data_IF_573367166321
#
_entry.id   IF_573367166321
#
_cell.length_a   1.000
_cell.length_b   1.000
_cell.length_c   1.000
_cell.angle_alpha   90.00
_cell.angle_beta   90.00
_cell.angle_gamma   90.00
#
_symmetry.space_group_name_H-M   'P 1'
#
loop_
_entity.id
_entity.type
_entity.pdbx_description
1 polymer ?
#
# COMPACT_ATOMS: atom_id res chain seq x y z
N UNK A 1 -22.15 32.97 -17.72
CA UNK A 1 -21.40 31.05 -18.29
C UNK A 1 -22.52 30.19 -19.27
N UNK A 2 -22.22 30.31 -20.28
CA UNK A 2 -23.07 29.38 -21.54
C UNK A 2 -23.39 27.91 -21.02
N UNK A 3 -24.41 27.30 -21.03
CA UNK A 3 -24.83 25.96 -20.90
C UNK A 3 -23.85 25.23 -21.74
N UNK A 4 -23.57 25.18 -22.49
CA UNK A 4 -22.24 24.29 -23.17
C UNK A 4 -21.23 24.34 -22.13
N UNK A 5 -20.59 25.62 -21.82
CA UNK A 5 -19.60 25.68 -20.63
C UNK A 5 -19.47 25.07 -19.25
N UNK A 6 -20.89 24.92 -18.95
CA UNK A 6 -20.94 24.37 -17.88
C UNK A 6 -20.86 22.77 -18.06
N UNK A 7 -21.53 22.65 -19.14
CA UNK A 7 -21.45 20.67 -19.37
C UNK A 7 -20.33 20.25 -19.75
N UNK A 8 -19.13 21.38 -20.43
CA UNK A 8 -17.89 20.90 -20.37
C UNK A 8 -17.20 20.50 -19.25
N UNK A 9 -17.07 21.44 -18.48
CA UNK A 9 -16.75 21.61 -17.39
C UNK A 9 -17.26 20.28 -15.68
N UNK A 10 -18.39 20.00 -15.61
CA UNK A 10 -19.11 18.67 -15.71
C UNK A 10 -18.50 17.75 -16.26
N UNK A 11 -18.19 16.90 -17.88
CA UNK A 11 -17.86 16.04 -18.20
C UNK A 11 -16.31 16.09 -17.73
N UNK A 12 -15.18 16.48 -17.95
CA UNK A 12 -14.16 16.63 -17.85
C UNK A 12 -13.56 16.79 -15.93
N UNK A 13 -14.47 16.99 -15.39
CA UNK A 13 -14.71 16.42 -13.59
C UNK A 13 -15.08 15.10 -13.32
N UNK A 14 -16.20 14.67 -14.11
CA UNK A 14 -16.60 13.26 -14.21
C UNK A 14 -15.31 12.59 -14.78
N UNK A 15 -15.03 12.79 -15.69
CA UNK A 15 -13.73 12.47 -16.16
C UNK A 15 -12.17 12.10 -14.44
N UNK A 16 -11.94 13.16 -15.06
CA UNK A 16 -11.08 12.98 -13.75
C UNK A 16 -11.09 12.52 -12.58
N UNK A 17 -11.97 12.30 -11.80
CA UNK A 17 -12.46 11.88 -10.62
C UNK A 17 -12.39 10.49 -11.05
N UNK A 18 -13.38 9.91 -12.12
CA UNK A 18 -13.52 8.79 -12.67
C UNK A 18 -11.85 7.74 -12.62
N UNK A 19 -11.04 8.80 -13.65
CA UNK A 19 -9.27 8.63 -13.14
C UNK A 19 -8.61 8.26 -12.19
N UNK A 20 -8.96 8.93 -11.31
CA UNK A 20 -8.44 9.13 -9.52
C UNK A 20 -9.16 7.77 -9.40
N UNK A 21 -10.22 7.53 -9.36
CA UNK A 21 -11.30 6.76 -8.50
C UNK A 21 -10.10 5.38 -8.98
N UNK A 22 -9.89 4.60 -10.45
CA UNK A 22 -9.62 3.76 -11.60
C UNK A 22 -7.99 3.11 -11.06
N UNK A 23 -7.55 4.82 -10.95
CA UNK A 23 -5.62 4.86 -10.98
C UNK A 23 -5.59 4.12 -9.21
N UNK A 24 -6.10 4.94 -8.61
CA UNK A 24 -6.17 4.07 -6.62
C UNK A 24 -6.69 2.96 -7.10
N UNK A 25 -7.59 2.17 -7.31
CA UNK A 25 -8.57 1.11 -7.06
C UNK A 25 -6.97 -0.05 -7.61
N UNK A 26 -5.98 0.73 -8.54
CA UNK A 26 -4.89 -0.74 -9.22
C UNK A 26 -4.30 -1.23 -8.49
N UNK A 27 -4.31 -0.39 -7.08
CA UNK A 27 -3.65 -1.42 -6.26
C UNK A 27 -4.72 -2.28 -5.21
N UNK A 28 -5.96 -2.78 -5.53
CA UNK A 28 -6.66 -3.55 -4.61
C UNK A 28 -6.57 -4.78 -5.60
N UNK A 29 -7.34 -4.49 -6.53
CA UNK A 29 -6.92 -5.84 -7.55
C UNK A 29 -6.13 -6.67 -7.88
N UNK A 30 -5.33 -6.91 -6.37
CA UNK A 30 -4.59 -8.32 -6.51
C UNK A 30 -5.66 -9.50 -6.44
N UNK A 31 -5.25 -10.79 -7.55
CA UNK A 31 -5.97 -12.38 -7.21
C UNK A 31 -5.21 -12.45 -6.09
N UNK A 32 -6.39 -12.47 -4.81
CA UNK A 32 -5.84 -12.45 -3.15
C UNK A 32 -6.42 -14.51 -3.24
N UNK A 33 -6.01 -15.38 -2.31
CA UNK A 33 -6.97 -16.50 -2.25
C UNK A 33 -8.14 -15.91 -1.33
N UNK A 34 -9.15 -16.28 -1.03
CA UNK A 34 -10.60 -15.76 -0.74
C UNK A 34 -10.00 -15.64 0.83
N UNK A 35 -9.35 -16.40 1.59
CA UNK A 35 -8.95 -16.54 2.97
C UNK A 35 -8.24 -15.24 3.11
N UNK A 36 -7.15 -14.61 2.14
CA UNK A 36 -6.47 -13.31 1.68
C UNK A 36 -7.24 -11.95 1.79
N UNK A 37 -8.10 -12.34 1.51
CA UNK A 37 -9.27 -11.02 0.94
C UNK A 37 -9.01 -10.04 2.04
N UNK A 38 -9.57 -10.36 3.26
CA UNK A 38 -9.88 -9.30 4.04
C UNK A 38 -8.26 -9.04 5.20
N UNK A 39 -7.45 -9.69 4.84
CA UNK A 39 -5.59 -9.45 5.20
C UNK A 39 -5.76 -7.81 5.03
N UNK A 40 -5.14 -6.62 5.48
CA UNK A 40 -3.97 -5.82 5.13
C UNK A 40 -3.50 -6.22 3.93
N UNK A 41 -3.20 -5.14 3.22
CA UNK A 41 -2.02 -5.43 2.03
C UNK A 41 -0.89 -5.26 2.46
N UNK A 42 0.14 -6.04 2.36
CA UNK A 42 1.58 -6.29 2.80
C UNK A 42 2.37 -5.44 1.80
N UNK A 43 3.50 -5.09 2.04
CA UNK A 43 5.03 -5.05 0.77
C UNK A 43 6.23 -5.58 1.62
N UNK A 44 6.89 -5.70 0.91
CA UNK A 44 8.11 -6.61 1.50
C UNK A 44 9.10 -5.21 1.39
N UNK A 45 9.78 -5.34 2.27
CA UNK A 45 10.93 -4.64 2.87
C UNK A 45 12.23 -4.72 2.82
N UNK A 46 13.26 -4.01 2.70
CA UNK A 46 14.47 -4.74 3.55
C UNK A 46 14.91 -4.36 4.79
N UNK A 47 15.20 -4.84 5.74
CA UNK A 47 15.80 -4.67 7.29
C UNK A 47 17.15 -4.66 7.50
N UNK A 48 18.03 -4.04 6.88
CA UNK A 48 19.54 -4.80 6.91
C UNK A 48 19.89 -6.05 5.68
N UNK A 49 20.07 -6.72 5.61
CA UNK A 49 19.75 -8.11 4.90
C UNK A 49 18.42 -8.59 4.74
N UNK A 50 17.51 -8.16 5.34
CA UNK A 50 16.33 -9.09 6.13
C UNK A 50 15.31 -9.30 5.66
N UNK A 51 14.67 -9.59 4.19
CA UNK A 51 13.79 -9.03 3.42
C UNK A 51 12.44 -9.23 4.63
N UNK A 52 11.57 -8.36 4.79
CA UNK A 52 10.36 -8.55 6.04
C UNK A 52 9.60 -7.91 5.66
N UNK A 53 8.46 -8.79 5.55
CA UNK A 53 6.78 -8.43 5.04
C UNK A 53 5.97 -7.79 6.32
N UNK A 54 5.68 -6.57 5.56
CA UNK A 54 5.01 -5.14 6.72
C UNK A 54 3.70 -5.29 5.86
N UNK A 55 2.55 -4.71 6.78
CA UNK A 55 1.68 -4.11 6.35
C UNK A 55 2.08 -2.95 6.24
N UNK A 56 1.26 -2.20 4.79
CA UNK A 56 1.64 -1.20 3.82
C UNK A 56 0.97 0.50 4.62
N UNK A 57 0.62 0.42 5.44
CA UNK A 57 0.00 1.45 6.78
C UNK A 57 1.16 1.52 7.58
N UNK A 58 2.05 0.39 8.44
CA UNK A 58 2.73 0.35 9.22
C UNK A 58 4.05 1.23 8.76
N UNK A 59 4.64 1.67 10.41
CA UNK A 59 5.99 2.19 10.16
C UNK A 59 6.92 1.66 10.19
N UNK A 60 7.53 1.68 8.97
CA UNK A 60 8.58 1.05 8.52
C UNK A 60 9.93 0.73 9.50
N UNK A 61 9.92 1.93 10.68
CA UNK A 61 11.72 1.82 11.32
C UNK A 61 11.38 1.35 12.35
N UNK A 62 9.79 1.59 12.99
CA UNK A 62 9.32 0.86 14.18
C UNK A 62 9.52 -0.58 14.08
N UNK A 63 9.03 -1.39 12.82
CA UNK A 63 8.97 -2.38 12.60
C UNK A 63 9.94 -3.66 12.63
N UNK A 64 10.94 -2.68 11.45
CA UNK A 64 12.40 -2.76 10.99
C UNK A 64 13.03 -2.74 12.79
N UNK A 65 12.96 -2.13 13.50
CA UNK A 65 13.65 -1.78 14.72
C UNK A 65 13.54 -3.06 15.66
N UNK A 66 12.14 -3.54 16.18
CA UNK A 66 11.72 -4.84 16.86
C UNK A 66 11.90 -6.08 15.96
N UNK A 67 12.42 -6.22 15.13
CA UNK A 67 12.79 -7.31 14.12
C UNK A 67 14.35 -7.45 14.34
N UNK A 68 15.09 -6.44 14.42
CA UNK A 68 16.29 -6.50 15.12
C UNK A 68 16.82 -6.94 15.97
N UNK A 69 15.86 -6.06 16.86
CA UNK A 69 15.97 -6.50 18.44
C UNK A 69 15.85 -7.53 18.92
N UNK A 70 14.59 -8.18 18.23
CA UNK A 70 14.37 -9.74 18.47
C UNK A 70 15.53 -10.91 17.98
N UNK A 71 15.93 -10.72 16.84
CA UNK A 71 17.03 -11.45 16.27
C UNK A 71 18.13 -11.31 17.22
N UNK A 72 18.50 -10.34 18.22
CA UNK A 72 19.39 -9.73 18.73
C UNK A 72 19.19 -10.98 20.24
N UNK A 73 17.68 -11.19 20.19
CA UNK A 73 17.35 -11.76 21.76
C UNK A 73 17.38 -13.17 21.51
N UNK A 74 17.42 -13.53 20.31
CA UNK A 74 17.45 -15.20 20.30
C UNK A 74 18.60 -15.57 19.57
N UNK A 75 19.50 -14.59 19.75
CA UNK A 75 21.14 -14.97 19.30
C UNK A 75 21.45 -14.70 17.66
N UNK A 76 20.26 -14.88 16.95
CA UNK A 76 21.00 -15.03 15.42
C UNK A 76 21.37 -13.63 14.65
N UNK A 77 21.26 -12.84 15.30
CA UNK A 77 22.36 -11.25 14.60
C UNK A 77 23.51 -11.66 14.75
N UNK A 78 24.79 -12.92 15.38
CA UNK A 78 25.93 -12.68 15.21
C UNK A 78 26.40 -14.12 15.30
N UNK A 79 26.19 -15.27 14.22
CA UNK A 79 26.48 -16.41 13.93
C UNK A 79 26.95 -15.69 11.83
#
# INVERSE_FOLDING_TARGET
MNSCTLLLIASVTMFTSCESFWWNNRNYIRFRKPDDVWQPPFRTIMCGSFPLKVRLDADVEEVCKGYLERLRTIGELYD
#
